data_IF_212109264086
#
_entry.id   IF_212109264086
#
_cell.length_a   1.000
_cell.length_b   1.000
_cell.length_c   1.000
_cell.angle_alpha   90.00
_cell.angle_beta   90.00
_cell.angle_gamma   90.00
#
_symmetry.space_group_name_H-M   'P 1'
#
loop_
_entity.id
_entity.type
_entity.pdbx_description
1 polymer ?
#
# COMPACT_ATOMS: atom_id res chain seq x y z
N UNK A 1 9.27 -10.33 -24.44
CA UNK A 1 8.08 -9.44 -24.07
C UNK A 1 7.48 -10.44 -21.92
N UNK A 2 7.83 -9.04 -21.31
CA UNK A 2 7.99 -8.92 -20.47
C UNK A 2 5.96 -8.67 -19.95
N UNK A 3 5.45 -9.95 -18.86
CA UNK A 3 3.95 -9.69 -18.62
C UNK A 3 3.43 -9.51 -17.20
N UNK A 4 3.32 -8.24 -16.66
CA UNK A 4 2.57 -7.80 -15.99
C UNK A 4 1.28 -8.16 -15.70
N UNK A 5 0.54 -8.85 -14.47
CA UNK A 5 -0.92 -9.18 -14.18
C UNK A 5 -1.36 -8.50 -13.09
N UNK A 6 -1.83 -7.92 -13.23
CA UNK A 6 -2.43 -7.06 -11.47
C UNK A 6 -2.66 -8.03 -10.51
N UNK A 7 -1.74 -7.33 -9.31
CA UNK A 7 -2.65 -7.93 -8.18
C UNK A 7 -2.64 -6.62 -6.91
N UNK A 8 -2.71 -6.89 -5.99
CA UNK A 8 -2.94 -5.57 -5.47
C UNK A 8 -2.20 -5.00 -4.49
N UNK A 9 -1.68 -3.80 -5.42
CA UNK A 9 -1.35 -2.87 -4.28
C UNK A 9 -1.97 -2.55 -3.87
N UNK A 10 -1.71 -2.65 -2.17
CA UNK A 10 -2.57 -2.40 -1.29
C UNK A 10 -2.48 -1.25 -0.65
N UNK A 11 -3.50 -0.26 -0.52
CA UNK A 11 -3.98 0.92 -0.16
C UNK A 11 -4.49 0.72 1.45
N UNK A 12 -3.91 0.80 2.18
CA UNK A 12 -4.52 0.60 3.68
C UNK A 12 -4.63 2.24 4.41
N UNK A 13 -5.71 2.61 4.74
CA UNK A 13 -6.02 3.89 5.42
C UNK A 13 -5.97 3.17 6.83
N UNK A 14 -5.51 4.00 7.91
CA UNK A 14 -5.68 3.20 9.39
C UNK A 14 -6.81 4.84 9.62
N UNK A 15 -8.14 4.46 9.97
CA UNK A 15 -8.86 5.04 10.28
C UNK A 15 -8.88 5.49 12.17
N UNK A 16 -8.09 6.59 12.86
CA UNK A 16 -8.28 6.95 14.08
C UNK A 16 -10.20 7.21 14.23
N UNK A 17 -10.63 5.70 14.78
CA UNK A 17 -11.57 6.02 15.28
C UNK A 17 -11.60 7.05 16.63
N UNK A 18 -11.55 8.27 16.21
CA UNK A 18 -12.07 9.59 17.96
C UNK A 18 -13.26 8.95 18.21
N UNK A 19 -13.24 7.84 18.94
CA UNK A 19 -14.73 7.76 20.12
C UNK A 19 -13.77 6.92 21.45
N UNK A 20 -14.49 7.96 22.19
CA UNK A 20 -14.23 7.83 23.98
C UNK A 20 -13.05 7.80 24.24
N UNK A 21 -12.48 8.58 25.08
CA UNK A 21 -12.61 8.48 26.01
C UNK A 21 -13.79 8.61 27.17
N UNK A 22 -13.52 8.05 27.87
CA UNK A 22 -14.46 7.78 29.17
C UNK A 22 -15.30 6.64 28.30
N UNK A 23 -15.17 5.85 29.25
CA UNK A 23 -15.96 4.32 29.85
C UNK A 23 -15.42 3.50 30.70
N UNK A 24 -15.80 3.91 31.46
CA UNK A 24 -15.24 3.48 33.34
C UNK A 24 -13.76 2.58 33.84
N UNK A 25 -13.07 3.18 34.57
CA UNK A 25 -12.41 3.01 35.60
C UNK A 25 -13.32 2.07 36.33
N UNK A 26 -12.27 0.96 37.02
CA UNK A 26 -13.27 0.13 38.08
C UNK A 26 -14.14 -0.82 37.65
N UNK A 27 -13.56 -2.09 37.63
CA UNK A 27 -13.63 -3.37 38.94
C UNK A 27 -13.65 -4.63 38.18
N UNK A 28 -13.40 -5.80 38.98
CA UNK A 28 -13.56 -7.00 38.69
C UNK A 28 -12.10 -7.53 38.14
N UNK A 29 -10.66 -8.09 38.99
CA UNK A 29 -9.46 -8.44 38.57
C UNK A 29 -9.36 -9.61 37.55
N UNK A 30 -10.07 -10.22 37.14
CA UNK A 30 -10.46 -11.05 36.02
C UNK A 30 -10.75 -11.30 35.20
N UNK A 31 -11.50 -10.56 34.52
CA UNK A 31 -12.40 -9.74 33.50
C UNK A 31 -11.46 -8.98 32.01
N UNK A 32 -10.58 -8.32 32.92
CA UNK A 32 -10.23 -7.34 31.84
C UNK A 32 -8.74 -7.98 30.60
N UNK A 33 -8.07 -9.48 31.13
CA UNK A 33 -7.98 -9.87 29.62
C UNK A 33 -8.72 -9.70 28.57
N UNK A 34 -9.88 -10.64 29.12
CA UNK A 34 -10.95 -10.85 28.15
C UNK A 34 -11.77 -9.60 27.22
N UNK A 35 -11.73 -8.61 28.19
CA UNK A 35 -11.93 -7.13 28.16
C UNK A 35 -11.39 -6.56 26.75
N UNK A 36 -9.93 -6.48 27.00
CA UNK A 36 -8.79 -5.92 26.31
C UNK A 36 -8.17 -7.06 24.62
N UNK A 37 -8.60 -8.06 25.00
CA UNK A 37 -8.86 -8.91 23.95
C UNK A 37 -9.99 -8.58 22.91
N UNK A 38 -11.26 -8.44 23.06
CA UNK A 38 -12.79 -7.70 22.45
C UNK A 38 -12.31 -6.57 22.24
N UNK A 39 -12.04 -5.17 22.55
CA UNK A 39 -11.36 -4.26 22.54
C UNK A 39 -9.97 -4.28 21.27
N UNK A 40 -9.19 -4.93 21.51
CA UNK A 40 -8.33 -5.09 20.34
C UNK A 40 -8.78 -5.71 19.23
N UNK A 41 -9.72 -6.51 19.22
CA UNK A 41 -10.64 -7.29 17.80
C UNK A 41 -11.28 -6.05 17.31
N UNK A 42 -12.07 -5.36 18.08
CA UNK A 42 -12.97 -4.27 17.46
C UNK A 42 -12.18 -3.14 17.13
N UNK A 43 -10.67 -2.56 17.45
CA UNK A 43 -9.96 -1.88 16.91
C UNK A 43 -9.35 -2.69 15.49
N UNK A 44 -9.10 -3.67 15.54
CA UNK A 44 -8.67 -4.53 14.02
C UNK A 44 -9.69 -4.59 13.25
N UNK A 45 -10.91 -4.29 13.51
CA UNK A 45 -11.92 -3.71 12.48
C UNK A 45 -12.37 -2.32 11.48
N UNK A 46 -11.49 -1.34 12.08
CA UNK A 46 -11.26 -0.17 11.64
C UNK A 46 -10.15 0.20 10.03
N UNK A 47 -9.24 -1.30 10.15
CA UNK A 47 -8.65 -0.77 8.88
C UNK A 47 -9.64 -1.40 7.62
N UNK A 48 -10.13 -0.29 6.93
CA UNK A 48 -10.71 -0.54 5.78
C UNK A 48 -9.27 -0.39 4.53
N UNK A 49 -9.42 -1.12 4.33
CA UNK A 49 -8.49 -1.86 2.86
C UNK A 49 -9.17 -1.81 1.52
N UNK A 50 -8.89 -0.31 1.29
CA UNK A 50 -9.45 0.18 -0.43
C UNK A 50 -8.57 -0.38 -1.52
N UNK A 51 -9.27 -0.85 -2.42
CA UNK A 51 -8.49 -1.45 -3.46
C UNK A 51 -8.51 -0.54 -4.38
N UNK A 52 -6.98 0.09 -5.21
CA UNK A 52 -6.78 0.52 -6.33
C UNK A 52 -7.75 0.39 -6.93
N UNK A 53 -8.05 1.41 -7.90
CA UNK A 53 -8.47 0.84 -9.05
C UNK A 53 -7.62 1.55 -10.43
N UNK A 54 -7.58 0.11 -11.15
CA UNK A 54 -6.50 0.18 -12.06
C UNK A 54 -6.59 0.95 -13.26
N UNK A 55 -5.96 1.18 -13.77
CA UNK A 55 -5.83 2.03 -15.37
C UNK A 55 -5.98 0.75 -16.80
N UNK A 56 -5.18 0.24 -16.30
CA UNK A 56 -4.75 -0.93 -17.52
C UNK A 56 -4.07 -2.06 -16.22
N UNK A 57 -4.71 -3.17 -16.69
CA UNK A 57 -4.53 -4.29 -16.13
C UNK A 57 -3.66 -5.69 -16.94
N UNK A 58 -2.84 -4.93 -17.78
CA UNK A 58 -1.53 -5.87 -18.24
C UNK A 58 -0.77 -4.84 -19.17
N UNK A 59 1.08 -4.87 -18.84
CA UNK A 59 1.58 -4.50 -19.34
C UNK A 59 2.61 -5.65 -20.12
N UNK A 60 2.99 -4.92 -21.54
CA UNK A 60 4.12 -5.38 -22.53
C UNK A 60 5.06 -5.02 -22.52
N UNK A 61 5.86 -5.07 -22.60
CA UNK A 61 7.52 -4.11 -22.79
C UNK A 61 8.84 -5.54 -23.13
N UNK A 62 9.52 -4.72 -23.94
CA UNK A 62 10.79 -5.90 -23.58
C UNK A 62 11.61 -5.59 -22.41
N UNK A 63 13.00 -6.35 -22.98
CA UNK A 63 14.15 -5.80 -21.59
C UNK A 63 14.55 -4.47 -22.11
N UNK A 64 15.34 -4.38 -21.29
CA UNK A 64 15.81 -2.92 -21.66
C UNK A 64 14.95 -1.55 -21.36
N UNK A 65 13.50 -1.90 -21.73
CA UNK A 65 12.43 -0.70 -22.25
C UNK A 65 12.31 0.13 -20.62
N UNK A 66 11.29 1.11 -20.61
CA UNK A 66 10.59 1.92 -19.39
C UNK A 66 8.92 1.62 -19.65
N UNK A 67 8.58 1.73 -18.51
CA UNK A 67 7.15 1.42 -17.96
C UNK A 67 6.79 2.57 -17.06
N UNK A 68 5.42 2.93 -17.40
CA UNK A 68 4.79 3.86 -16.61
C UNK A 68 3.45 2.65 -15.74
N UNK A 69 3.68 2.49 -14.17
CA UNK A 69 2.70 2.03 -13.83
C UNK A 69 1.36 3.05 -13.49
N UNK A 70 0.02 2.86 -13.69
CA UNK A 70 -0.81 3.81 -13.25
C UNK A 70 -1.88 3.51 -12.51
N UNK A 71 -2.20 3.92 -11.22
CA UNK A 71 -3.24 3.63 -10.30
C UNK A 71 -4.03 4.82 -9.72
N UNK A 72 -5.68 4.65 -9.47
CA UNK A 72 -6.31 5.84 -9.38
C UNK A 72 -6.89 5.46 -7.92
N UNK A 73 -7.17 5.86 -7.46
CA UNK A 73 -8.07 5.82 -5.63
C UNK A 73 -8.48 7.35 -5.53
N UNK A 74 -9.89 6.55 -4.63
CA UNK A 74 -10.76 7.66 -4.09
C UNK A 74 -10.07 8.47 -2.54
N UNK A 75 -9.19 9.33 -2.88
CA UNK A 75 -9.04 10.35 -1.73
C UNK A 75 -9.86 10.79 -1.37
N UNK A 76 -10.40 10.38 0.23
CA UNK A 76 -11.46 10.97 0.97
C UNK A 76 -11.16 12.13 1.53
N UNK A 77 -11.62 13.58 1.03
CA UNK A 77 -10.56 14.83 0.77
C UNK A 77 -11.12 15.16 2.45
N UNK A 78 -11.74 14.62 3.81
CA UNK A 78 -12.68 14.91 4.79
C UNK A 78 -12.20 14.00 5.97
N UNK A 79 -10.62 13.41 6.28
CA UNK A 79 -9.65 12.88 7.21
C UNK A 79 -8.02 12.63 6.49
N UNK A 80 -7.91 13.58 7.82
CA UNK A 80 -6.27 13.17 8.19
C UNK A 80 -5.50 13.23 7.44
N UNK A 81 -4.54 14.34 6.91
CA UNK A 81 -3.37 13.84 5.44
C UNK A 81 -1.94 12.74 5.95
N UNK A 82 -1.92 12.49 7.21
CA UNK A 82 -1.01 11.80 7.79
C UNK A 82 -0.84 10.31 7.98
N UNK A 83 -2.20 9.58 7.28
CA UNK A 83 -2.17 7.93 7.62
C UNK A 83 -2.25 7.33 5.81
N UNK A 84 -1.56 7.84 4.53
CA UNK A 84 -1.88 7.25 3.67
C UNK A 84 -0.50 5.98 3.65
N UNK A 85 -0.81 4.64 3.59
CA UNK A 85 0.51 4.03 3.32
C UNK A 85 0.21 3.22 2.01
N UNK A 86 1.12 2.73 1.06
CA UNK A 86 0.85 2.52 -0.11
C UNK A 86 1.84 1.36 0.12
N UNK A 87 1.96 0.14 -0.71
CA UNK A 87 2.87 -0.96 -0.59
C UNK A 87 2.33 -1.46 -2.35
N UNK A 88 3.48 -1.29 -2.81
CA UNK A 88 3.68 -2.13 -4.22
C UNK A 88 4.55 -3.05 -4.47
N UNK A 89 4.44 -4.51 -4.84
CA UNK A 89 5.07 -5.73 -4.55
C UNK A 89 4.70 -6.15 -5.53
N UNK A 90 5.56 -6.76 -6.43
CA UNK A 90 6.02 -7.90 -7.37
C UNK A 90 6.00 -9.18 -6.90
N UNK A 91 4.98 -10.32 -7.07
CA UNK A 91 4.56 -11.38 -6.64
C UNK A 91 5.12 -12.52 -8.14
N UNK A 92 5.80 -13.27 -8.12
CA UNK A 92 6.14 -14.06 -8.37
C UNK A 92 5.71 -15.22 -8.25
N UNK A 93 5.49 -16.84 -8.71
CA UNK A 93 5.56 -17.77 -7.88
C UNK A 93 7.14 -18.62 -7.10
N UNK A 94 8.12 -17.85 -7.16
CA UNK A 94 9.38 -18.04 -6.70
C UNK A 94 9.51 -16.57 -5.23
N UNK A 95 9.46 -15.31 -5.55
CA UNK A 95 9.36 -14.56 -4.44
C UNK A 95 8.57 -13.12 -4.21
N UNK A 96 8.25 -12.40 -3.13
CA UNK A 96 6.95 -11.61 -3.29
C UNK A 96 8.24 -10.60 -3.22
N UNK A 97 8.17 -9.26 -4.25
CA UNK A 97 9.35 -8.28 -3.92
C UNK A 97 8.69 -6.79 -3.60
N UNK A 98 9.23 -6.19 -2.91
CA UNK A 98 8.60 -4.46 -2.72
C UNK A 98 9.46 -3.85 -3.64
N UNK A 99 8.62 -3.01 -4.75
CA UNK A 99 8.84 -2.43 -5.67
C UNK A 99 8.86 -0.94 -5.03
N UNK A 100 8.42 -0.48 -4.21
CA UNK A 100 7.60 0.65 -3.53
C UNK A 100 7.11 0.88 -2.52
N UNK A 101 7.48 1.59 -1.08
CA UNK A 101 6.37 1.63 0.16
C UNK A 101 6.07 2.79 0.24
N UNK A 102 5.42 3.52 -0.02
CA UNK A 102 4.73 5.00 0.99
C UNK A 102 4.23 4.72 2.66
N UNK A 103 4.51 5.52 3.35
CA UNK A 103 4.66 5.04 4.85
C UNK A 103 3.86 6.56 5.60
N UNK A 104 2.84 6.78 5.64
CA UNK A 104 2.55 8.17 6.34
C UNK A 104 2.70 9.25 5.35
N UNK A 105 2.36 8.83 3.61
CA UNK A 105 2.53 9.79 3.30
C UNK A 105 4.05 10.25 2.92
N UNK A 106 4.77 9.48 3.59
CA UNK A 106 6.97 9.64 3.10
C UNK A 106 7.17 8.07 3.06
N UNK A 107 7.88 8.17 2.00
CA UNK A 107 8.83 7.34 0.96
C UNK A 107 9.65 6.65 2.02
N UNK A 108 9.96 5.11 1.99
CA UNK A 108 10.53 4.71 2.71
C UNK A 108 11.78 3.40 2.30
N UNK A 109 13.05 4.20 1.20
CA UNK A 109 13.48 4.03 0.46
C UNK A 109 14.16 2.11 0.81
N UNK A 110 14.37 2.44 2.40
CA UNK A 110 15.13 1.17 2.56
C UNK A 110 14.56 0.22 2.49
N UNK A 111 12.95 -0.09 1.69
CA UNK A 111 12.11 -1.11 2.04
C UNK A 111 11.82 -1.65 0.77
N UNK A 112 13.03 -1.40 -0.62
CA UNK A 112 12.83 -1.27 -1.92
C UNK A 112 13.88 -2.38 -1.94
N UNK A 113 13.51 -3.83 -2.51
CA UNK A 113 14.44 -4.67 -3.12
C UNK A 113 15.14 -3.94 -3.72
N UNK A 114 16.43 -4.50 -3.53
CA UNK A 114 18.02 -4.42 -4.76
C UNK A 114 17.86 -4.27 -5.97
N UNK A 115 16.88 -5.26 -6.38
CA UNK A 115 16.49 -5.47 -7.62
C UNK A 115 15.98 -4.13 -8.58
N UNK A 116 15.44 -3.16 -7.24
CA UNK A 116 14.84 -2.26 -8.20
C UNK A 116 15.31 -0.97 -7.64
N UNK A 117 16.11 -1.15 -6.83
CA UNK A 117 17.17 0.03 -6.85
C UNK A 117 17.65 0.99 -8.14
N UNK A 118 17.51 2.25 -7.47
CA UNK A 118 17.74 3.23 -8.62
C UNK A 118 16.83 3.14 -10.01
N UNK A 119 16.26 2.15 -9.96
CA UNK A 119 14.91 1.79 -11.54
C UNK A 119 13.36 2.23 -11.53
N UNK A 120 13.36 2.55 -9.82
CA UNK A 120 11.39 3.25 -9.30
C UNK A 120 11.82 4.47 -9.42
N UNK A 121 10.54 5.10 -9.73
CA UNK A 121 10.49 6.64 -9.48
C UNK A 121 9.27 6.52 -9.58
N UNK A 122 8.64 7.83 -8.74
CA UNK A 122 7.03 8.33 -8.52
C UNK A 122 6.82 9.25 -8.53
N UNK A 123 5.73 10.16 -9.28
CA UNK A 123 4.80 11.26 -9.22
C UNK A 123 4.19 11.66 -8.11
N UNK A 124 4.88 13.02 -7.31
CA UNK A 124 4.66 12.98 -5.98
C UNK A 124 3.53 14.11 -6.32
N UNK A 125 3.21 14.74 -7.08
CA UNK A 125 2.12 15.72 -7.81
C UNK A 125 0.77 15.15 -7.97
N UNK A 126 0.69 14.19 -8.38
CA UNK A 126 -0.34 13.80 -8.49
C UNK A 126 -0.59 12.43 -7.43
N UNK A 127 -0.28 12.53 -6.28
CA UNK A 127 -1.01 11.37 -5.39
C UNK A 127 -1.91 12.09 -4.70
N UNK A 128 -2.13 13.61 -4.27
CA UNK A 128 -2.93 14.66 -3.81
C UNK A 128 -4.28 14.14 -4.69
N UNK A 129 -4.19 14.00 -5.74
CA UNK A 129 -5.34 13.69 -6.91
C UNK A 129 -5.50 12.64 -6.43
N UNK A 130 -5.59 11.51 -5.81
CA UNK A 130 -5.65 10.04 -5.88
C UNK A 130 -5.28 9.41 -7.00
N UNK A 131 -3.95 10.04 -7.02
CA UNK A 131 -3.53 8.97 -8.29
C UNK A 131 -2.40 8.87 -7.53
N UNK A 132 -1.38 7.45 -8.10
CA UNK A 132 -0.23 6.78 -7.90
C UNK A 132 0.45 6.34 -9.27
N UNK A 133 1.58 7.06 -9.45
CA UNK A 133 1.84 6.39 -10.59
C UNK A 133 3.85 6.28 -10.23
N UNK A 134 4.17 5.28 -10.74
CA UNK A 134 5.54 4.55 -10.90
C UNK A 134 6.04 4.49 -12.10
N UNK A 135 7.39 5.05 -12.76
CA UNK A 135 8.15 5.16 -13.74
C UNK A 135 9.35 3.99 -13.21
N UNK A 136 9.58 2.89 -14.32
CA UNK A 136 9.79 1.70 -14.06
C UNK A 136 10.83 1.36 -15.18
N UNK A 137 12.54 2.09 -14.43
CA UNK A 137 13.00 1.75 -15.98
C UNK A 137 14.28 0.51 -15.88
N UNK A 138 14.89 0.02 -17.01
CA UNK A 138 15.99 -0.70 -17.62
C UNK A 138 14.66 -1.93 -16.91
N UNK A 139 13.90 -2.41 -17.61
CA UNK A 139 13.49 -3.23 -17.57
C UNK A 139 14.27 -4.89 -17.37
N UNK A 140 14.08 -6.03 -16.28
CA UNK A 140 14.43 -7.20 -16.78
C UNK A 140 13.41 -8.40 -16.57
N UNK A 141 14.00 -9.46 -17.50
CA UNK A 141 13.13 -10.53 -17.20
C UNK A 141 12.56 -11.15 -15.68
N UNK A 142 13.40 -11.03 -14.99
CA UNK A 142 12.51 -10.84 -13.46
C UNK A 142 11.59 -10.38 -13.24
N UNK A 143 11.27 -8.98 -13.50
CA UNK A 143 10.24 -7.88 -13.67
C UNK A 143 8.62 -8.06 -13.78
N UNK A 144 9.04 -9.25 -14.79
CA UNK A 144 7.72 -9.86 -14.80
C UNK A 144 6.98 -10.78 -13.75
N UNK A 145 5.92 -10.81 -13.85
CA UNK A 145 4.81 -11.36 -12.52
C UNK A 145 3.61 -10.52 -12.21
N UNK A 146 3.07 -10.37 -10.95
CA UNK A 146 2.18 -10.03 -10.40
C UNK A 146 2.35 -8.49 -9.61
N UNK A 147 1.52 -7.54 -9.97
CA UNK A 147 2.21 -6.11 -9.10
C UNK A 147 0.96 -6.34 -7.97
#
# INVERSE_FOLDING_TARGET
>A
VLHFVDGPCALVSQQASHSCALTFLFEAREKMILILLLITMISCVCAGTSFLKVKQTKYQAEEDDNITLEWTFTTRSDKSPNLLMILCKLITDLRVSFMYRLHHSVEVPESQDEQFSGRVQWDRDVLREGRLRLHVSRLRTEDSGRL
#
